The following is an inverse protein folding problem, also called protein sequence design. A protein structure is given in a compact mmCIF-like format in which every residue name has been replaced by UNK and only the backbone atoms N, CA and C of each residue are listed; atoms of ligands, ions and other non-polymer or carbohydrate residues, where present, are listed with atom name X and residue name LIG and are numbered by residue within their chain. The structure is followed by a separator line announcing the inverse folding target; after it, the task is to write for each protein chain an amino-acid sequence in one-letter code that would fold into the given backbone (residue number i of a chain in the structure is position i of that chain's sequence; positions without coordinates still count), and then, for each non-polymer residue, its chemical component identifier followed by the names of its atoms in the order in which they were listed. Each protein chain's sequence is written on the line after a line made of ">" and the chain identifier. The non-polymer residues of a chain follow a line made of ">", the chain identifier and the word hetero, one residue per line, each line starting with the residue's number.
data_IF_989278413186
#
_entry.id   IF_989278413186
#
_cell.length_a   1.000
_cell.length_b   1.000
_cell.length_c   1.000
_cell.angle_alpha   90.00
_cell.angle_beta   90.00
_cell.angle_gamma   90.00
#
_symmetry.space_group_name_H-M   'P 1'
#
loop_
_entity.id
_entity.type
_entity.pdbx_description
1 polymer ?
#
# COMPACT_ATOMS: atom_id res chain seq x y z
N UNK A 1 36.41 -17.28 23.29
CA UNK A 1 36.84 -15.99 22.10
C UNK A 1 35.88 -16.35 20.67
N UNK A 2 34.97 -16.94 20.57
CA UNK A 2 33.99 -17.40 19.34
C UNK A 2 32.67 -16.53 18.75
N UNK A 3 33.34 -15.70 18.30
CA UNK A 3 32.61 -14.45 18.06
C UNK A 3 33.11 -14.07 16.51
N UNK A 4 33.02 -14.37 14.98
CA UNK A 4 33.18 -13.53 14.01
C UNK A 4 33.22 -13.71 12.80
N UNK A 5 33.36 -15.18 12.31
CA UNK A 5 33.70 -15.64 10.91
C UNK A 5 32.60 -15.83 10.25
N UNK A 6 31.21 -16.02 11.03
CA UNK A 6 30.06 -16.30 10.77
C UNK A 6 29.50 -15.12 9.78
N UNK A 7 29.80 -14.24 10.75
CA UNK A 7 28.93 -13.32 11.15
C UNK A 7 28.92 -12.23 9.55
N UNK A 8 30.30 -11.48 9.37
CA UNK A 8 30.82 -10.90 8.00
C UNK A 8 30.47 -11.35 6.72
N UNK A 9 30.84 -12.80 6.86
CA UNK A 9 30.01 -13.70 5.59
C UNK A 9 28.78 -13.52 5.36
N UNK A 10 27.79 -13.47 6.44
CA UNK A 10 26.20 -13.32 6.52
C UNK A 10 25.77 -12.17 5.76
N UNK A 11 26.46 -11.11 6.27
CA UNK A 11 26.37 -9.45 5.85
C UNK A 11 26.59 -9.42 4.43
N UNK A 12 27.61 -10.00 3.88
CA UNK A 12 28.01 -9.63 2.76
C UNK A 12 27.37 -10.63 1.61
N UNK A 13 26.80 -11.89 1.87
CA UNK A 13 26.16 -12.49 1.36
C UNK A 13 24.61 -11.82 0.59
N UNK A 14 24.88 -12.12 -0.49
CA UNK A 14 23.58 -11.40 -1.56
C UNK A 14 22.11 -12.22 -1.09
N UNK A 15 21.89 -11.70 0.32
CA UNK A 15 20.67 -12.26 0.91
C UNK A 15 19.82 -10.91 0.71
N UNK A 16 19.85 -10.37 -0.40
CA UNK A 16 18.66 -8.78 -0.81
C UNK A 16 17.87 -9.10 0.14
N UNK A 17 17.44 -8.27 1.37
CA UNK A 17 16.11 -8.69 1.84
C UNK A 17 15.26 -7.50 0.98
N UNK A 18 14.59 -7.66 0.18
CA UNK A 18 14.13 -6.89 -1.07
C UNK A 18 13.24 -6.36 0.18
N UNK A 19 12.77 -4.89 0.22
CA UNK A 19 11.92 -4.50 0.78
C UNK A 19 10.88 -3.62 -0.20
N UNK A 20 9.35 -4.23 -0.65
CA UNK A 20 8.43 -3.78 -1.56
C UNK A 20 7.71 -2.64 -1.14
N UNK A 21 7.73 -1.01 -1.85
CA UNK A 21 6.83 -0.27 -1.46
C UNK A 21 6.00 -0.15 -2.35
N UNK A 22 4.76 0.29 -1.83
CA UNK A 22 3.41 0.56 -2.94
C UNK A 22 3.37 2.30 -2.82
N UNK A 23 3.76 2.72 -3.55
CA UNK A 23 3.20 4.30 -3.44
C UNK A 23 1.80 4.61 -4.33
N UNK A 24 1.10 4.76 -3.08
CA UNK A 24 -0.59 4.98 -3.46
C UNK A 24 -0.99 6.05 -3.55
N UNK A 25 -0.92 7.07 -2.63
CA UNK A 25 -1.04 7.59 -2.02
C UNK A 25 -1.12 9.36 -2.87
N UNK A 26 -0.19 9.42 -3.46
CA UNK A 26 0.12 10.47 -4.39
C UNK A 26 0.77 9.73 -5.27
N UNK A 27 0.72 10.55 -6.66
CA UNK A 27 1.44 10.50 -7.60
C UNK A 27 2.60 11.46 -7.68
N UNK A 28 4.27 10.85 -8.12
CA UNK A 28 4.91 12.24 -8.22
C UNK A 28 5.00 12.54 -9.67
N UNK A 29 5.22 13.91 -9.91
CA UNK A 29 5.10 14.37 -11.56
C UNK A 29 6.15 13.94 -12.56
N UNK A 30 6.13 12.60 -12.93
CA UNK A 30 7.63 12.11 -13.39
C UNK A 30 9.23 12.86 -13.58
N UNK A 31 9.00 13.92 -12.94
CA UNK A 31 10.53 14.47 -12.50
C UNK A 31 11.63 13.72 -11.35
N UNK A 32 12.59 13.71 -12.38
CA UNK A 32 13.49 12.88 -11.84
C UNK A 32 14.04 13.22 -10.51
N UNK A 33 14.18 14.08 -10.54
CA UNK A 33 14.15 14.34 -8.66
C UNK A 33 13.74 14.54 -7.72
N UNK A 34 12.62 14.48 -7.69
CA UNK A 34 11.79 13.80 -7.20
C UNK A 34 11.26 12.63 -6.65
N UNK A 35 11.44 11.70 -7.63
CA UNK A 35 11.89 9.79 -7.76
C UNK A 35 13.26 9.95 -6.91
N UNK A 36 14.36 10.55 -6.86
CA UNK A 36 15.43 10.79 -5.84
C UNK A 36 15.64 11.19 -4.76
N UNK A 37 14.30 11.80 -4.67
CA UNK A 37 14.17 12.42 -3.09
C UNK A 37 13.63 11.31 -2.25
N UNK A 38 12.53 10.60 -3.02
CA UNK A 38 11.59 9.07 -2.35
C UNK A 38 12.66 8.41 -2.12
N UNK A 39 13.50 8.16 -3.24
CA UNK A 39 14.66 7.24 -2.84
C UNK A 39 15.75 7.79 -2.08
N UNK A 40 16.18 8.65 -1.75
CA UNK A 40 16.52 9.22 -0.13
C UNK A 40 16.07 9.41 1.28
N UNK A 41 14.60 9.31 0.93
CA UNK A 41 14.23 9.46 2.42
C UNK A 41 14.32 7.91 2.57
N UNK A 42 13.38 6.28 1.95
CA UNK A 42 13.55 5.41 2.00
C UNK A 42 14.99 5.68 2.40
N UNK A 43 16.15 5.47 1.26
CA UNK A 43 17.32 5.21 2.25
C UNK A 43 17.76 5.63 3.40
N UNK A 44 17.49 7.14 4.07
CA UNK A 44 17.67 7.33 5.58
C UNK A 44 16.85 6.77 6.41
N UNK A 45 15.60 6.30 6.21
CA UNK A 45 15.02 5.34 7.32
C UNK A 45 15.82 4.00 7.05
N UNK A 46 16.18 3.43 6.53
CA UNK A 46 16.44 2.39 6.42
C UNK A 46 18.35 2.22 6.82
N UNK A 47 18.94 3.50 6.80
CA UNK A 47 20.40 3.62 7.25
C UNK A 47 20.37 2.87 8.67
N UNK A 48 19.74 3.62 9.88
CA UNK A 48 20.07 3.27 11.04
C UNK A 48 19.89 1.66 11.64
N UNK A 49 19.27 1.11 10.37
CA UNK A 49 18.29 -0.31 11.01
C UNK A 49 19.43 -1.44 10.12
N UNK A 50 19.75 -0.91 8.77
CA UNK A 50 20.20 -1.74 8.04
C UNK A 50 21.82 -1.56 7.45
N UNK A 51 21.93 -0.07 6.85
CA UNK A 51 23.42 0.29 6.36
C UNK A 51 24.15 0.29 7.40
N UNK A 52 24.13 0.68 8.31
CA UNK A 52 24.95 0.80 9.38
C UNK A 52 24.75 -0.08 10.40
N UNK A 53 24.53 -1.30 10.11
CA UNK A 53 25.09 -2.74 10.40
C UNK A 53 25.82 -3.63 9.34
N UNK A 54 26.11 -2.92 8.79
CA UNK A 54 26.85 -3.61 7.39
C UNK A 54 26.26 -4.49 6.48
N UNK A 55 24.96 -4.86 6.40
CA UNK A 55 23.67 -5.83 5.60
C UNK A 55 24.00 -5.01 4.07
N UNK A 56 23.65 -5.66 3.22
CA UNK A 56 23.75 -5.75 2.14
C UNK A 56 22.27 -5.34 1.88
N UNK A 57 21.94 -4.51 1.06
CA UNK A 57 20.43 -4.06 1.01
C UNK A 57 19.74 -3.86 -0.55
N UNK A 58 18.64 -3.78 -1.12
CA UNK A 58 17.88 -3.73 -1.84
C UNK A 58 16.09 -3.07 -1.46
N UNK A 59 16.17 -2.00 -2.40
CA UNK A 59 14.61 -1.76 -2.09
C UNK A 59 14.21 -1.08 -4.16
N UNK A 60 12.60 -1.61 -4.03
CA UNK A 60 12.29 -0.67 -4.90
C UNK A 60 10.64 -0.11 -4.49
N UNK A 61 10.45 1.10 -5.38
CA UNK A 61 9.00 1.47 -5.01
C UNK A 61 7.83 1.36 -6.39
N UNK A 62 7.31 0.88 -5.96
CA UNK A 62 5.92 0.66 -7.18
C UNK A 62 4.83 1.91 -7.40
N UNK A 63 4.24 2.74 -8.23
CA UNK A 63 3.38 3.65 -8.09
C UNK A 63 1.96 3.08 -8.58
N UNK A 64 1.30 2.58 -8.02
CA UNK A 64 -0.12 1.78 -8.24
C UNK A 64 -1.06 2.91 -8.48
N UNK A 65 -2.34 2.54 -8.94
CA UNK A 65 -3.43 3.11 -8.91
C UNK A 65 -4.59 3.43 -7.82
N UNK A 66 -4.27 4.77 -7.72
CA UNK A 66 -5.11 5.26 -6.39
C UNK A 66 -6.72 4.91 -6.51
N UNK A 67 -7.30 4.89 -7.54
CA UNK A 67 -8.83 4.58 -7.77
C UNK A 67 -9.13 3.57 -7.32
N UNK A 68 -7.72 2.67 -7.42
CA UNK A 68 -8.50 0.98 -6.99
C UNK A 68 -8.00 0.86 -5.23
N UNK A 69 -7.53 1.92 -4.54
CA UNK A 69 -7.14 1.56 -2.92
C UNK A 69 -8.52 2.05 -2.50
N UNK A 70 -8.93 1.64 -1.44
CA UNK A 70 -9.65 1.72 -0.23
C UNK A 70 -9.01 1.29 1.43
N UNK A 71 -9.60 1.64 1.96
CA UNK A 71 -9.03 1.76 3.82
C UNK A 71 -10.59 1.49 4.40
N UNK A 72 -10.76 0.46 4.71
CA UNK A 72 -11.84 0.45 5.55
C UNK A 72 -13.34 0.39 4.90
N UNK A 73 -13.08 -0.16 3.26
CA UNK A 73 -14.13 0.07 2.45
C UNK A 73 -14.29 1.37 2.12
N UNK A 74 -13.50 2.00 2.38
CA UNK A 74 -13.65 3.56 1.77
C UNK A 74 -12.79 4.12 0.85
N UNK A 75 -12.70 4.80 -0.05
CA UNK A 75 -11.78 5.71 -0.89
C UNK A 75 -11.36 6.64 -0.37
N UNK A 76 -10.07 6.77 0.18
CA UNK A 76 -8.93 8.11 0.49
C UNK A 76 -9.37 9.18 0.23
N UNK A 77 -9.38 10.79 0.97
CA UNK A 77 -10.10 12.07 0.57
C UNK A 77 -8.68 12.45 -0.51
N UNK A 78 -9.32 12.75 -1.46
CA UNK A 78 -7.87 13.64 -2.09
C UNK A 78 -6.76 14.24 -1.72
N UNK A 79 -5.29 14.41 -2.23
CA UNK A 79 -4.27 14.69 -0.80
C UNK A 79 -4.17 15.92 -1.13
N UNK A 80 -3.89 16.54 0.08
CA UNK A 80 -4.00 17.67 0.35
C UNK A 80 -5.48 18.42 0.75
N UNK A 81 -6.35 17.61 0.93
CA UNK A 81 -7.83 18.12 1.41
C UNK A 81 -7.96 17.94 2.24
N UNK A 82 -8.69 19.43 3.19
CA UNK A 82 -9.00 19.27 4.75
C UNK A 82 -9.99 18.14 5.21
N UNK A 83 -10.27 16.88 4.28
CA UNK A 83 -10.62 15.57 4.95
C UNK A 83 -9.47 14.98 5.09
N UNK A 84 -8.24 14.92 4.10
CA UNK A 84 -7.30 14.06 4.39
C UNK A 84 -6.39 15.04 5.47
N UNK A 85 -6.34 16.29 6.02
CA UNK A 85 -6.05 16.87 7.15
C UNK A 85 -7.10 16.00 8.49
N UNK A 86 -7.99 15.71 8.41
CA UNK A 86 -8.76 15.31 9.44
C UNK A 86 -8.66 13.70 9.54
N UNK A 87 -8.49 13.33 8.77
CA UNK A 87 -7.74 11.84 8.76
C UNK A 87 -6.48 11.57 9.57
N UNK A 88 -5.58 12.38 8.95
CA UNK A 88 -4.05 12.83 9.81
C UNK A 88 -4.61 12.94 11.39
N UNK A 89 -5.62 14.05 11.51
CA UNK A 89 -5.55 14.91 13.08
C UNK A 89 -6.12 13.24 13.95
N UNK A 90 -6.94 12.38 13.07
CA UNK A 90 -7.62 11.59 14.01
C UNK A 90 -7.23 10.62 13.81
N UNK A 91 -5.98 10.20 13.44
CA UNK A 91 -5.36 8.50 12.94
C UNK A 91 -6.42 7.88 12.62
N UNK A 92 -7.68 8.03 11.91
CA UNK A 92 -8.40 7.18 11.50
C UNK A 92 -9.22 7.28 10.27
N UNK A 93 -9.92 6.35 9.67
CA UNK A 93 -11.00 6.75 8.81
C UNK A 93 -12.25 7.38 9.08
N UNK A 94 -12.28 8.22 8.84
CA UNK A 94 -13.74 9.72 9.08
C UNK A 94 -14.70 9.51 8.20
N UNK A 95 -15.40 9.33 7.90
CA UNK A 95 -16.65 9.80 6.68
C UNK A 95 -16.92 11.06 6.65
N UNK A 96 -16.69 11.13 5.20
CA UNK A 96 -16.93 12.65 4.84
C UNK A 96 -18.23 12.45 3.52
N UNK A 97 -18.59 14.02 3.29
CA UNK A 97 -19.46 13.78 2.12
C UNK A 97 -19.04 13.38 0.82
N UNK A 98 -19.89 12.45 0.39
CA UNK A 98 -19.27 12.30 -1.13
C UNK A 98 -18.40 10.60 -0.85
N UNK A 99 -18.92 10.13 0.29
CA UNK A 99 -17.88 8.93 0.77
C UNK A 99 -18.78 8.03 1.41
N UNK A 100 -19.73 7.51 0.71
CA UNK A 100 -20.58 6.55 0.51
C UNK A 100 -19.72 5.11 0.33
N UNK A 101 -19.94 3.90 1.09
CA UNK A 101 -19.27 2.87 0.55
C UNK A 101 -20.33 2.35 0.26
N UNK A 102 -20.31 1.19 -0.26
CA UNK A 102 -21.68 0.55 -1.34
C UNK A 102 -22.30 -0.86 -0.53
N UNK A 103 -21.10 -1.06 0.53
CA UNK A 103 -22.16 -1.80 1.65
C UNK A 103 -22.91 -1.24 2.72
N UNK A 104 -22.63 0.14 3.02
CA UNK A 104 -23.75 0.68 3.71
C UNK A 104 -25.34 1.06 3.38
N UNK A 105 -25.14 1.20 2.13
CA UNK A 105 -26.44 1.23 1.29
C UNK A 105 -27.39 0.08 1.45
N UNK A 106 -26.60 -1.35 1.85
CA UNK A 106 -27.16 -2.81 1.54
C UNK A 106 -27.91 -2.87 2.98
N UNK A 107 -29.43 -2.26 2.92
CA UNK A 107 -30.30 -2.54 3.96
C UNK A 107 -30.48 -3.96 3.93
N UNK A 108 -30.53 -4.75 5.87
CA UNK A 108 -30.25 -5.96 5.94
C UNK A 108 -31.62 -6.88 5.14
N UNK A 109 -33.04 -6.37 4.52
CA UNK A 109 -33.61 -6.65 4.05
C UNK A 109 -33.49 -7.35 2.98
N UNK A 110 -32.09 -7.52 2.55
CA UNK A 110 -31.68 -8.80 0.99
C UNK A 110 -30.66 -9.49 2.06
N UNK A 111 -30.56 -10.54 2.59
CA UNK A 111 -30.29 -11.81 3.03
C UNK A 111 -30.56 -12.57 1.49
N UNK A 112 -30.11 -12.21 0.55
CA UNK A 112 -29.75 -12.72 -0.63
C UNK A 112 -29.47 -12.26 -2.14
N UNK A 113 -28.39 -12.17 -2.22
CA UNK A 113 -27.40 -11.17 -3.24
C UNK A 113 -26.76 -12.42 -4.32
N UNK A 114 -27.93 -12.88 -5.50
CA UNK A 114 -27.31 -13.18 -6.58
C UNK A 114 -26.31 -12.57 -6.96
N UNK A 115 -24.73 -12.66 -6.54
CA UNK A 115 -23.55 -12.28 -7.96
C UNK A 115 -23.55 -12.69 -8.70
N UNK A 116 -24.89 -11.83 -9.87
CA UNK A 116 -24.68 -11.87 -10.85
C UNK A 116 -23.73 -11.08 -11.82
N UNK A 117 -21.85 -11.35 -11.66
CA UNK A 117 -21.11 -10.78 -12.43
C UNK A 117 -21.35 -10.82 -13.84
N UNK A 118 -22.44 -9.51 -14.37
CA UNK A 118 -22.23 -9.44 -15.69
C UNK A 118 -20.87 -8.54 -16.14
N UNK A 119 -19.70 -9.71 -16.15
CA UNK A 119 -18.54 -9.20 -16.93
C UNK A 119 -18.98 -8.93 -18.26
N UNK A 120 -18.26 -7.60 -18.82
CA UNK A 120 -18.86 -7.67 -20.48
C UNK A 120 -18.37 -8.54 -21.22
N UNK A 121 -18.90 -9.94 -21.77
CA UNK A 121 -18.53 -10.40 -23.01
C UNK A 121 -17.91 -11.92 -22.57
N UNK A 122 -17.63 -12.32 -21.34
CA UNK A 122 -16.95 -13.92 -20.68
C UNK A 122 -18.23 -14.59 -20.25
N UNK A 123 -18.79 -16.11 -20.54
CA UNK A 123 -20.32 -16.67 -20.34
C UNK A 123 -19.95 -16.90 -18.78
N UNK A 124 -21.46 -17.10 -17.91
CA UNK A 124 -21.72 -17.87 -16.77
C UNK A 124 -21.21 -18.71 -16.43
N UNK A 125 -20.14 -18.17 -15.42
CA UNK A 125 -19.72 -19.03 -14.32
C UNK A 125 -20.43 -18.96 -13.18
N UNK A 126 -21.29 -20.07 -12.52
CA UNK A 126 -21.99 -20.48 -11.41
C UNK A 126 -21.23 -21.06 -10.59
N UNK A 127 -20.82 -19.81 -9.94
CA UNK A 127 -20.32 -20.45 -8.13
C UNK A 127 -21.74 -20.79 -6.94
N UNK A 128 -21.71 -22.27 -6.67
CA UNK A 128 -22.24 -22.24 -5.15
C UNK A 128 -20.93 -22.55 -4.35
N UNK A 129 -21.48 -21.72 -3.62
CA UNK A 129 -21.03 -22.54 -1.89
C UNK A 129 -22.18 -22.26 -1.07
N UNK A 130 -21.99 -23.41 0.30
CA UNK A 130 -22.92 -24.13 1.11
C UNK A 130 -22.44 -23.40 2.50
#
# INVERSE_FOLDING_TARGET
>A
MEHTFEDEASKQAFSADVTLIDHIAAKIDNVEEQYRDVCYAVSAIAKPHIIDKGWNWEFHVDETERRMWQINGYFPPPSGSEQEKLWERENKTVPYEGMTPRFVEMSPSHQQFEVNLRLPSYGHVLAFWA
#
